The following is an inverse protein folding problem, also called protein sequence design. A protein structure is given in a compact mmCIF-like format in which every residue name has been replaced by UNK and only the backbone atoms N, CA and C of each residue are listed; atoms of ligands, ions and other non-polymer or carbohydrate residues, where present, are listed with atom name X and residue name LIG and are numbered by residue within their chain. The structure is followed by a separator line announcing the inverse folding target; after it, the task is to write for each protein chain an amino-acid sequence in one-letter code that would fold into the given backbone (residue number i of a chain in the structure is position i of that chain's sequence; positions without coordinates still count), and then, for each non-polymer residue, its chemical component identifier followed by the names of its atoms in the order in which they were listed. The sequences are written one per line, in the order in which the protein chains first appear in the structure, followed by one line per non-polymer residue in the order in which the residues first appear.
data_IF_151911873791
#
_entry.id   IF_151911873791
#
_cell.length_a   1.000
_cell.length_b   1.000
_cell.length_c   1.000
_cell.angle_alpha   90.00
_cell.angle_beta   90.00
_cell.angle_gamma   90.00
#
_symmetry.space_group_name_H-M   'P 1'
#
loop_
_entity.id
_entity.type
_entity.pdbx_description
1 polymer ?
#
# COMPACT_ATOMS: atom_id res chain seq x y z
N UNK A 1 4.37 -21.72 -5.44
CA UNK A 1 3.68 -20.35 -5.98
C UNK A 1 2.50 -20.32 -6.11
N UNK A 2 2.30 -19.20 -5.03
CA UNK A 2 1.03 -18.56 -4.40
C UNK A 2 0.78 -18.14 -5.07
N UNK A 3 -0.35 -17.73 -6.36
CA UNK A 3 -1.15 -16.97 -7.19
C UNK A 3 -1.86 -16.02 -6.06
N UNK A 4 -1.59 -15.03 -5.74
CA UNK A 4 -1.96 -13.85 -4.88
C UNK A 4 -2.12 -12.87 -6.02
N UNK A 5 -3.51 -12.89 -6.67
CA UNK A 5 -4.15 -12.10 -7.22
C UNK A 5 -4.02 -11.35 -8.35
N UNK A 6 -4.74 -12.09 -9.74
CA UNK A 6 -4.18 -12.03 -11.26
C UNK A 6 -4.85 -10.47 -11.71
N UNK A 7 -4.87 -9.73 -10.60
CA UNK A 7 -5.57 -8.33 -10.99
C UNK A 7 -5.61 -7.49 -9.83
N UNK A 8 -4.14 -7.48 -9.01
CA UNK A 8 -3.92 -6.07 -8.26
C UNK A 8 -3.36 -5.38 -8.78
N UNK A 9 -3.74 -4.15 -9.15
CA UNK A 9 -3.28 -2.85 -9.87
C UNK A 9 -2.43 -1.95 -8.69
N UNK A 10 -0.92 -2.30 -8.69
CA UNK A 10 -0.43 -1.26 -7.67
C UNK A 10 -0.19 0.09 -8.25
N UNK A 11 -0.91 1.24 -7.64
CA UNK A 11 -0.76 2.45 -8.40
C UNK A 11 0.43 3.16 -7.85
N UNK A 12 0.98 3.21 -6.71
CA UNK A 12 1.97 4.29 -5.93
C UNK A 12 2.43 3.39 -4.45
N UNK A 13 3.49 3.18 -4.58
CA UNK A 13 4.14 3.01 -3.24
C UNK A 13 5.17 3.82 -2.97
N UNK A 14 5.26 4.79 -1.60
CA UNK A 14 5.50 5.99 -1.20
C UNK A 14 6.20 5.42 -0.10
N UNK A 15 7.64 5.68 0.04
CA UNK A 15 8.30 5.10 1.25
C UNK A 15 8.11 6.23 2.23
N UNK A 16 8.11 6.39 3.77
CA UNK A 16 7.59 7.17 4.84
C UNK A 16 8.66 7.26 5.06
N UNK A 17 9.79 8.67 5.19
CA UNK A 17 10.74 8.93 5.78
C UNK A 17 10.79 9.54 7.43
N UNK A 18 9.11 9.55 7.85
CA UNK A 18 9.23 11.05 8.63
C UNK A 18 9.63 10.64 9.97
N UNK A 19 9.72 9.66 10.34
CA UNK A 19 10.66 9.13 11.36
C UNK A 19 11.37 7.48 11.51
N UNK A 20 12.90 7.67 12.10
CA UNK A 20 13.20 6.26 12.07
C UNK A 20 13.07 5.63 13.66
N UNK A 21 11.71 4.68 12.82
CA UNK A 21 11.51 3.44 13.54
C UNK A 21 11.97 2.30 13.68
N UNK A 22 13.35 2.01 13.13
CA UNK A 22 14.33 1.14 12.68
C UNK A 22 13.96 0.18 11.53
N UNK A 23 12.64 0.54 11.36
CA UNK A 23 12.14 -0.28 10.11
C UNK A 23 11.23 0.66 9.31
N UNK A 24 11.67 0.45 7.77
CA UNK A 24 10.98 0.99 6.37
C UNK A 24 9.31 0.92 6.37
N UNK A 25 8.91 1.72 6.20
CA UNK A 25 7.39 1.47 5.81
C UNK A 25 7.53 2.06 4.42
N UNK A 26 6.76 1.61 4.46
CA UNK A 26 6.18 1.72 2.91
C UNK A 26 4.53 1.73 2.19
N UNK A 27 3.89 2.85 2.39
CA UNK A 27 2.10 3.46 1.89
C UNK A 27 2.44 2.52 0.80
N UNK A 28 1.55 1.60 0.57
CA UNK A 28 1.30 1.31 -1.41
C UNK A 28 -0.82 1.81 -1.24
N UNK A 29 -1.04 2.02 -2.72
CA UNK A 29 -2.40 2.08 -2.72
C UNK A 29 -2.59 1.12 -3.80
N UNK A 30 -3.31 0.42 -3.74
CA UNK A 30 -3.76 -0.77 -4.19
C UNK A 30 -5.13 -1.17 -4.99
N UNK A 31 -5.24 -0.98 -6.40
CA UNK A 31 -6.85 -1.01 -6.53
C UNK A 31 -7.16 -2.63 -6.90
N UNK A 32 -8.39 -2.76 -6.24
CA UNK A 32 -8.66 -4.64 -6.24
C UNK A 32 -9.71 -4.35 -6.34
N UNK A 33 -10.06 -5.43 -7.15
CA UNK A 33 -11.62 -5.23 -7.89
C UNK A 33 -12.35 -3.70 -7.98
N UNK A 34 -11.70 -2.99 -8.43
CA UNK A 34 -11.99 -1.67 -8.67
C UNK A 34 -12.23 -0.75 -7.52
N UNK A 35 -12.14 -1.63 -6.44
CA UNK A 35 -12.32 -0.79 -4.96
C UNK A 35 -10.30 0.08 -4.55
N UNK A 36 -10.07 1.20 -4.37
CA UNK A 36 -9.01 1.61 -3.99
C UNK A 36 -8.60 1.27 -2.38
N UNK A 37 -7.45 0.59 -2.26
CA UNK A 37 -7.30 0.01 -0.69
C UNK A 37 -5.15 0.59 -0.73
N UNK A 38 -5.73 1.21 0.90
CA UNK A 38 -4.62 1.63 1.55
C UNK A 38 -4.12 0.82 2.67
N UNK A 39 -2.77 0.22 1.72
CA UNK A 39 -1.97 -0.59 2.48
C UNK A 39 -0.57 -0.27 3.17
N UNK A 40 -0.19 -0.19 4.28
CA UNK A 40 1.11 -0.03 5.14
C UNK A 40 1.51 -0.97 4.94
N UNK A 41 3.19 -1.35 4.86
CA UNK A 41 3.57 -2.62 4.92
C UNK A 41 4.85 -2.24 5.21
N UNK A 42 5.96 -3.15 5.59
CA UNK A 42 7.19 -2.95 5.61
C UNK A 42 7.76 -4.13 5.04
N UNK A 43 8.95 -4.12 4.39
CA UNK A 43 9.90 -5.30 4.15
C UNK A 43 10.84 -5.31 5.19
N UNK A 44 10.89 -6.62 5.53
CA UNK A 44 12.44 -7.00 6.54
C UNK A 44 12.71 -8.57 5.98
N UNK A 45 13.34 -8.26 4.92
CA UNK A 45 14.72 -9.01 3.83
C UNK A 45 13.31 -9.81 2.70
N UNK A 46 13.13 -11.15 2.75
CA UNK A 46 12.45 -11.72 2.03
C UNK A 46 11.03 -11.60 2.45
N UNK A 47 10.37 -10.97 3.38
CA UNK A 47 9.69 -10.95 4.59
C UNK A 47 8.75 -9.69 4.30
N UNK A 48 7.74 -9.64 3.62
CA UNK A 48 6.85 -8.80 3.56
C UNK A 48 5.62 -8.26 4.66
N UNK A 49 6.18 -7.59 5.33
CA UNK A 49 4.88 -7.36 6.59
C UNK A 49 4.02 -6.49 6.77
N UNK A 50 2.77 -6.73 6.26
CA UNK A 50 1.45 -5.97 6.12
C UNK A 50 1.30 -5.35 7.96
N UNK A 51 1.40 -3.76 7.45
CA UNK A 51 1.13 -3.33 8.90
C UNK A 51 -0.43 -3.27 9.23
N UNK A 52 -1.13 -2.70 8.01
CA UNK A 52 -2.42 -2.50 7.93
C UNK A 52 -3.03 -2.07 6.61
N UNK A 53 -4.64 -2.68 6.03
CA UNK A 53 -4.70 -2.87 4.73
C UNK A 53 -6.15 -2.41 4.82
N UNK A 54 -6.70 -0.95 4.85
CA UNK A 54 -7.93 -0.75 4.50
C UNK A 54 -8.35 0.17 3.03
N UNK A 55 -10.06 -0.39 3.37
CA UNK A 55 -10.10 0.62 2.09
C UNK A 55 -10.20 2.61 2.05
N UNK A 56 -9.56 2.43 0.76
CA UNK A 56 -9.08 4.05 0.99
C UNK A 56 -10.72 4.94 0.53
N UNK A 57 -10.41 5.85 1.96
CA UNK A 57 -12.03 6.85 1.60
C UNK A 57 -11.83 7.38 0.37
N UNK A 58 -13.03 8.19 0.13
CA UNK A 58 -12.93 8.87 -0.71
C UNK A 58 -12.45 10.31 -1.10
N UNK A 59 -11.61 11.02 0.22
CA UNK A 59 -11.09 12.17 0.48
C UNK A 59 -9.72 11.61 -0.10
N UNK A 60 -9.26 10.40 0.19
CA UNK A 60 -7.54 9.64 0.17
C UNK A 60 -7.44 9.59 -1.36
N UNK A 61 -9.12 8.88 -2.39
CA UNK A 61 -9.14 8.64 -3.43
C UNK A 61 -8.76 10.03 -3.90
N UNK A 62 -9.72 10.57 -3.57
CA UNK A 62 -9.62 12.25 -4.21
C UNK A 62 -8.31 12.95 -4.21
N UNK A 63 -7.52 12.76 -3.18
CA UNK A 63 -6.25 13.39 -3.18
C UNK A 63 -5.22 12.43 -4.40
N UNK A 64 -5.26 11.36 -4.61
CA UNK A 64 -4.62 10.65 -5.10
C UNK A 64 -5.20 10.73 -6.40
N UNK A 65 -6.44 11.10 -7.15
CA UNK A 65 -6.82 10.96 -8.46
C UNK A 65 -6.40 12.29 -8.98
N UNK A 66 -5.48 13.23 -8.56
CA UNK A 66 -5.42 14.56 -8.52
C UNK A 66 -3.87 14.55 -8.95
N UNK A 67 -3.20 13.44 -9.11
CA UNK A 67 -1.70 13.71 -9.03
C UNK A 67 -1.40 13.32 -10.63
#
# INVERSE_FOLDING_TARGET
MCRWVSSILTEKVVRDPRKDYGEVRYNMLAKINGRLFHVTYTERGEITWIISARKANQREQRRYDQG
#
